data_IF_460399689349
#
_entry.id   IF_460399689349
#
_cell.length_a   1.000
_cell.length_b   1.000
_cell.length_c   1.000
_cell.angle_alpha   90.00
_cell.angle_beta   90.00
_cell.angle_gamma   90.00
#
_symmetry.space_group_name_H-M   'P 1'
#
loop_
_entity.id
_entity.type
_entity.pdbx_description
1 polymer ?
#
# COMPACT_ATOMS: atom_id res chain seq x y z
N UNK A 1 16.03 -43.88 -18.74
CA UNK A 1 15.05 -43.79 -18.08
C UNK A 1 13.59 -43.87 -19.16
N UNK A 2 13.79 -42.14 -20.08
CA UNK A 2 13.06 -42.18 -20.88
C UNK A 2 13.33 -42.87 -21.92
N UNK A 3 14.23 -43.06 -22.66
CA UNK A 3 14.19 -44.25 -23.81
C UNK A 3 14.05 -45.49 -23.90
N UNK A 4 13.58 -45.92 -22.53
CA UNK A 4 13.10 -47.22 -22.55
C UNK A 4 11.44 -47.26 -22.60
N UNK A 5 10.73 -45.66 -22.23
CA UNK A 5 9.80 -45.31 -21.84
C UNK A 5 9.23 -45.60 -23.69
N UNK A 6 9.98 -44.74 -24.42
CA UNK A 6 9.48 -44.39 -25.97
C UNK A 6 9.75 -46.00 -26.53
N UNK A 7 10.73 -46.66 -26.12
CA UNK A 7 10.93 -48.27 -26.91
C UNK A 7 9.49 -49.04 -26.83
N UNK A 8 9.07 -48.74 -25.04
CA UNK A 8 7.96 -49.90 -24.92
C UNK A 8 6.74 -48.82 -25.52
N UNK A 9 6.39 -47.64 -25.69
CA UNK A 9 5.15 -46.76 -26.60
C UNK A 9 4.91 -47.35 -27.66
N UNK A 10 6.50 -47.36 -28.34
CA UNK A 10 6.71 -47.19 -29.88
C UNK A 10 5.73 -48.93 -30.14
N UNK A 11 6.51 -50.21 -28.91
CA UNK A 11 5.90 -51.65 -29.13
C UNK A 11 4.35 -51.69 -29.09
N UNK A 12 3.84 -50.19 -28.32
CA UNK A 12 2.50 -51.13 -28.32
C UNK A 12 1.28 -50.03 -28.92
N UNK A 13 1.65 -48.94 -29.28
CA UNK A 13 0.76 -47.95 -30.20
C UNK A 13 1.58 -47.67 -31.19
N UNK A 14 1.80 -48.35 -32.23
CA UNK A 14 2.74 -47.89 -33.54
C UNK A 14 1.68 -46.77 -34.07
N UNK A 15 2.25 -45.62 -34.52
CA UNK A 15 1.32 -44.22 -34.99
C UNK A 15 1.47 -43.30 -34.16
N UNK A 16 1.94 -42.84 -32.91
CA UNK A 16 1.81 -41.69 -32.29
C UNK A 16 3.16 -41.41 -31.90
N UNK A 17 3.99 -40.40 -32.07
CA UNK A 17 5.25 -40.06 -30.81
C UNK A 17 4.43 -39.74 -29.69
N UNK A 18 5.64 -40.48 -28.76
CA UNK A 18 5.71 -39.71 -27.88
C UNK A 18 6.01 -38.64 -27.38
N UNK A 19 5.57 -37.46 -27.25
CA UNK A 19 5.16 -35.91 -26.98
C UNK A 19 5.46 -36.24 -25.22
N UNK A 20 6.26 -36.08 -24.31
CA UNK A 20 6.77 -35.55 -23.60
C UNK A 20 7.02 -34.37 -23.03
N UNK A 21 6.22 -33.51 -22.54
CA UNK A 21 6.89 -32.36 -21.72
C UNK A 21 7.69 -32.52 -20.40
N UNK A 22 8.17 -31.79 -19.77
CA UNK A 22 8.36 -31.94 -18.56
C UNK A 22 7.64 -31.09 -17.50
N UNK A 23 6.86 -31.75 -16.53
CA UNK A 23 5.98 -31.26 -15.30
C UNK A 23 6.70 -29.91 -14.96
N UNK A 24 7.71 -29.99 -14.66
CA UNK A 24 9.29 -28.92 -14.15
C UNK A 24 9.05 -27.68 -15.00
N UNK A 25 9.31 -27.71 -16.47
CA UNK A 25 9.20 -26.77 -17.15
C UNK A 25 7.69 -26.18 -17.89
N UNK A 26 6.76 -26.68 -17.47
CA UNK A 26 5.41 -26.17 -17.38
C UNK A 26 5.36 -24.94 -16.18
N UNK A 27 5.59 -25.89 -15.44
CA UNK A 27 5.40 -25.11 -14.02
C UNK A 27 6.15 -24.03 -13.76
N UNK A 28 7.75 -23.50 -14.57
CA UNK A 28 8.40 -22.29 -14.41
C UNK A 28 7.93 -21.44 -15.54
N UNK A 29 7.15 -21.95 -16.48
CA UNK A 29 6.64 -21.05 -17.32
C UNK A 29 5.27 -20.17 -16.75
N UNK A 30 4.64 -21.20 -15.83
CA UNK A 30 3.96 -20.21 -14.68
C UNK A 30 3.99 -19.44 -14.41
N UNK A 31 5.39 -19.64 -13.49
CA UNK A 31 5.47 -19.38 -12.23
C UNK A 31 6.39 -18.08 -13.16
N UNK A 32 7.43 -17.69 -14.17
CA UNK A 32 7.67 -17.16 -14.72
C UNK A 32 6.82 -15.82 -14.65
N UNK A 33 5.53 -15.80 -15.24
CA UNK A 33 4.33 -14.77 -15.66
C UNK A 33 4.09 -14.27 -13.93
N UNK A 34 4.08 -15.13 -13.11
CA UNK A 34 3.17 -14.59 -11.59
C UNK A 34 4.62 -13.59 -10.90
N UNK A 35 6.42 -13.84 -11.42
CA UNK A 35 7.48 -13.26 -10.57
C UNK A 35 7.11 -12.11 -11.38
N UNK A 36 6.95 -11.70 -12.48
CA UNK A 36 6.64 -10.62 -12.90
C UNK A 36 5.58 -9.80 -12.59
N UNK A 37 4.34 -9.98 -12.08
CA UNK A 37 3.29 -9.39 -11.79
C UNK A 37 3.37 -9.08 -10.52
N UNK A 38 4.10 -9.52 -9.65
CA UNK A 38 4.56 -9.89 -8.03
C UNK A 38 5.20 -8.50 -8.06
N UNK A 39 6.42 -8.66 -8.89
CA UNK A 39 7.90 -7.34 -9.37
C UNK A 39 7.07 -6.05 -9.26
N UNK A 40 5.88 -6.20 -10.29
CA UNK A 40 5.28 -4.66 -10.84
C UNK A 40 4.34 -4.30 -9.80
N UNK A 41 3.72 -5.09 -9.22
CA UNK A 41 3.18 -5.37 -8.26
C UNK A 41 3.21 -4.25 -6.80
N UNK A 42 4.46 -4.72 -6.72
CA UNK A 42 5.61 -4.28 -5.86
C UNK A 42 5.69 -2.65 -6.01
N UNK A 43 6.44 -2.30 -6.85
CA UNK A 43 7.04 -0.99 -7.96
C UNK A 43 5.73 -0.05 -7.53
N UNK A 44 4.22 -0.39 -8.01
CA UNK A 44 3.50 0.25 -8.26
C UNK A 44 2.91 0.87 -6.95
N UNK A 45 2.34 -0.46 -5.45
CA UNK A 45 2.56 -0.03 -4.47
C UNK A 45 3.23 1.25 -3.57
N UNK A 46 4.86 0.84 -4.14
CA UNK A 46 6.15 2.09 -3.79
C UNK A 46 5.25 3.43 -3.81
N UNK A 47 5.01 3.13 -5.78
CA UNK A 47 4.30 4.46 -6.20
C UNK A 47 3.44 5.19 -5.95
N UNK A 48 2.27 4.26 -5.72
CA UNK A 48 1.17 4.62 -4.91
C UNK A 48 1.25 5.17 -3.40
N UNK A 49 1.79 4.64 -2.70
CA UNK A 49 2.42 5.01 -1.36
C UNK A 49 2.60 6.36 -1.42
N UNK A 50 3.81 6.54 -2.33
CA UNK A 50 4.53 8.10 -2.19
C UNK A 50 4.13 8.84 -2.90
N UNK A 51 2.81 8.69 -3.58
CA UNK A 51 2.07 10.02 -3.84
C UNK A 51 0.72 10.20 -2.98
N UNK A 52 0.33 9.22 -2.65
CA UNK A 52 -0.36 9.21 -1.29
C UNK A 52 0.25 10.43 -0.03
N UNK A 53 1.32 10.14 -0.28
CA UNK A 53 2.24 10.55 1.07
C UNK A 53 2.43 12.51 0.68
N UNK A 54 2.42 12.67 -0.80
CA UNK A 54 2.45 13.78 -1.45
C UNK A 54 0.49 14.68 -0.98
N UNK A 55 -0.38 13.54 -1.56
CA UNK A 55 -1.50 13.91 -1.58
C UNK A 55 -2.11 14.72 0.26
N UNK A 56 -1.62 13.58 1.14
CA UNK A 56 -1.88 13.76 2.49
C UNK A 56 -0.59 15.10 3.17
N UNK A 57 0.45 15.27 2.52
CA UNK A 57 1.11 16.76 2.48
C UNK A 57 0.20 17.73 2.04
N UNK A 58 -0.16 17.86 1.27
CA UNK A 58 -0.62 18.78 0.62
C UNK A 58 -2.17 19.15 1.39
N UNK A 59 -2.88 17.95 1.41
CA UNK A 59 -4.08 18.28 2.34
C UNK A 59 -3.67 18.97 3.96
N UNK A 60 -3.04 18.29 4.33
CA UNK A 60 -2.15 19.17 5.69
C UNK A 60 -1.57 20.23 5.39
N UNK A 61 -0.78 20.92 4.55
CA UNK A 61 -0.51 22.06 3.95
C UNK A 61 -1.74 23.19 4.19
N UNK A 62 -3.25 22.70 3.09
CA UNK A 62 -4.02 23.40 2.90
C UNK A 62 -5.17 23.26 4.53
N UNK A 63 -4.69 22.43 5.00
CA UNK A 63 -5.42 22.51 6.43
C UNK A 63 -5.30 23.17 7.39
N UNK A 64 -3.65 23.10 7.31
CA UNK A 64 -2.78 24.43 7.97
C UNK A 64 -3.06 25.73 7.40
N UNK A 65 -3.55 25.77 6.48
CA UNK A 65 -3.61 27.29 5.89
C UNK A 65 -4.98 28.17 6.56
N UNK A 66 -5.70 27.17 5.95
CA UNK A 66 -7.04 27.20 6.57
C UNK A 66 -7.18 27.82 8.00
N UNK A 67 -6.41 27.07 9.29
CA UNK A 67 -7.08 27.14 10.06
C UNK A 67 -5.34 28.42 10.96
N UNK A 68 -4.71 28.89 9.83
CA UNK A 68 -3.66 30.34 10.57
C UNK A 68 -3.98 31.15 11.58
N UNK A 69 -5.48 31.87 11.74
CA UNK A 69 -5.81 32.35 12.32
C UNK A 69 -6.00 31.40 13.84
N UNK A 70 -6.98 30.72 13.73
CA UNK A 70 -6.76 30.10 15.14
C UNK A 70 -5.61 29.32 15.74
N UNK A 71 -4.44 29.04 14.97
CA UNK A 71 -3.26 28.64 15.54
C UNK A 71 -2.48 29.73 15.55
N UNK A 72 -2.67 30.87 15.22
CA UNK A 72 -1.48 32.47 15.54
C UNK A 72 -2.42 32.53 16.97
N UNK A 73 -3.59 32.95 17.10
CA UNK A 73 -4.68 32.72 18.50
C UNK A 73 -3.23 32.24 19.24
N UNK A 74 -3.75 31.24 19.42
CA UNK A 74 -3.23 30.20 20.41
C UNK A 74 -1.23 29.96 20.84
N UNK A 75 -0.77 30.18 19.32
CA UNK A 75 0.46 30.78 19.98
C UNK A 75 0.84 32.21 20.26
N UNK A 76 0.05 33.28 19.79
CA UNK A 76 0.22 34.11 20.80
C UNK A 76 -0.24 33.77 22.45
N UNK A 77 -1.05 33.34 22.89
CA UNK A 77 -1.85 32.84 23.81
C UNK A 77 -0.49 31.49 24.95
N UNK A 78 0.57 31.35 23.88
CA UNK A 78 1.61 30.53 24.67
C UNK A 78 1.35 28.98 24.26
N UNK A 79 0.40 28.43 23.25
CA UNK A 79 0.20 26.92 23.36
C UNK A 79 1.50 26.70 22.76
N UNK A 80 1.49 25.23 23.25
CA UNK A 80 2.69 24.52 23.35
C UNK A 80 2.78 24.10 21.61
N UNK A 81 3.94 23.62 20.58
CA UNK A 81 3.74 23.24 19.36
C UNK A 81 3.52 22.54 19.06
N UNK A 82 3.15 21.31 20.36
CA UNK A 82 2.67 19.53 20.24
C UNK A 82 1.23 19.73 20.43
N UNK A 83 0.56 20.95 20.82
CA UNK A 83 -0.50 21.32 20.86
C UNK A 83 -1.28 21.27 19.30
N UNK A 84 -0.37 22.09 18.78
CA UNK A 84 -0.66 22.51 17.06
C UNK A 84 -0.38 21.34 16.47
N UNK A 85 0.35 20.19 17.18
CA UNK A 85 0.46 19.11 15.67
C UNK A 85 -0.46 18.16 16.40
N UNK A 86 -0.57 18.02 17.50
CA UNK A 86 -1.68 17.24 17.65
C UNK A 86 -3.26 17.20 17.27
N UNK A 87 -3.63 18.77 17.22
CA UNK A 87 -4.94 19.47 16.57
C UNK A 87 -5.08 18.81 15.15
N UNK A 88 -4.06 19.34 14.25
CA UNK A 88 -3.66 18.49 12.74
C UNK A 88 -3.88 17.30 12.49
N UNK A 89 -2.78 16.61 13.50
CA UNK A 89 -2.87 15.12 13.32
C UNK A 89 -4.32 14.48 13.79
N UNK A 90 -4.56 15.35 14.52
CA UNK A 90 -6.00 14.22 15.33
C UNK A 90 -6.79 14.12 13.81
N UNK A 91 -7.24 15.50 13.24
CA UNK A 91 -8.31 15.96 12.14
C UNK A 91 -8.04 14.91 10.93
N UNK A 92 -6.57 14.66 10.93
CA UNK A 92 -6.50 13.40 9.30
C UNK A 92 -6.11 12.37 9.79
N UNK A 93 -6.33 11.99 10.98
CA UNK A 93 -5.86 10.30 11.67
C UNK A 93 -7.64 10.45 11.22
N UNK A 94 -8.68 10.72 11.13
CA UNK A 94 -9.57 10.55 11.36
C UNK A 94 -10.40 9.99 9.80
N UNK A 95 -9.79 10.86 9.19
CA UNK A 95 -9.67 10.22 7.36
C UNK A 95 -9.09 9.07 6.67
N UNK A 96 -7.80 9.15 7.42
CA UNK A 96 -7.50 8.22 7.13
C UNK A 96 -7.74 6.71 7.78
N UNK A 97 -7.96 6.43 9.08
CA UNK A 97 -9.23 5.37 10.13
C UNK A 97 -10.36 4.89 8.76
N UNK A 98 -11.35 6.24 8.64
CA UNK A 98 -11.92 5.58 7.64
C UNK A 98 -12.06 5.07 6.44
N UNK A 99 -10.57 5.67 5.38
CA UNK A 99 -10.19 5.34 4.41
C UNK A 99 -9.56 3.87 4.40
N UNK A 100 -9.31 3.31 5.44
CA UNK A 100 -8.85 2.39 6.03
C UNK A 100 -10.03 0.85 6.47
N UNK A 101 -10.80 1.51 7.00
CA UNK A 101 -12.33 0.65 7.59
C UNK A 101 -12.54 0.40 5.94
N UNK A 102 -12.94 1.24 5.09
CA UNK A 102 -13.40 1.27 3.52
C UNK A 102 -12.54 -0.27 2.62
N UNK A 103 -10.86 0.34 2.68
CA UNK A 103 -10.27 -0.20 2.19
C UNK A 103 -9.80 -1.70 1.99
N UNK A 104 -10.19 -1.95 3.59
CA UNK A 104 -9.95 -3.81 3.88
C UNK A 104 -10.96 -4.49 3.61
N UNK A 105 -12.60 -4.06 3.34
CA UNK A 105 -13.36 -4.81 2.82
C UNK A 105 -13.18 -4.83 1.75
N UNK A 106 -13.11 -3.81 0.83
CA UNK A 106 -13.03 -3.80 -0.77
C UNK A 106 -11.51 -4.82 -1.13
N UNK A 107 -10.66 -4.52 -0.19
CA UNK A 107 -9.10 -5.73 -0.37
C UNK A 107 -9.56 -7.01 -0.57
N UNK A 108 -10.61 -7.46 0.47
CA UNK A 108 -10.71 -8.84 0.95
C UNK A 108 -11.73 -9.05 -0.26
N UNK A 109 -12.49 -8.77 -0.56
CA UNK A 109 -13.26 -9.48 -1.85
C UNK A 109 -12.50 -8.97 -3.42
N UNK A 110 -11.67 -8.05 -3.58
CA UNK A 110 -10.87 -8.18 -4.75
C UNK A 110 -9.94 -9.21 -5.14
N UNK A 111 -9.13 -9.39 -3.48
CA UNK A 111 -8.16 -10.88 -3.29
C UNK A 111 -9.33 -12.10 -3.21
N UNK A 112 -10.08 -12.47 -2.95
CA UNK A 112 -11.20 -13.32 -3.15
C UNK A 112 -11.44 -14.39 -4.81
N UNK A 113 -11.92 -12.54 -5.18
CA UNK A 113 -11.69 -13.23 -6.52
C UNK A 113 -10.72 -13.62 -7.42
N UNK A 114 -9.97 -12.56 -7.13
CA UNK A 114 -8.37 -12.97 -7.69
C UNK A 114 -8.12 -14.20 -7.68
N UNK A 115 -7.66 -15.14 -6.15
CA UNK A 115 -7.86 -16.33 -5.30
C UNK A 115 -8.78 -17.46 -6.05
N UNK A 116 -9.40 -17.23 -6.56
CA UNK A 116 -10.65 -18.23 -6.71
C UNK A 116 -10.01 -18.95 -8.37
N UNK A 117 -9.25 -18.05 -9.10
CA UNK A 117 -8.69 -18.38 -10.11
C UNK A 117 -7.69 -19.34 -10.24
N UNK A 118 -6.94 -19.98 -8.83
CA UNK A 118 -5.74 -20.92 -8.67
C UNK A 118 -5.94 -22.01 -7.90
N UNK A 119 -5.65 -22.74 -8.27
CA UNK A 119 -5.19 -24.04 -7.48
C UNK A 119 -4.86 -24.40 -6.21
N UNK A 120 -3.63 -23.65 -5.92
CA UNK A 120 -3.53 -23.25 -4.62
C UNK A 120 -3.45 -22.18 -4.02
N UNK A 121 -4.52 -21.82 -3.03
CA UNK A 121 -4.68 -21.33 -2.27
C UNK A 121 -3.77 -20.58 -0.67
N UNK A 122 -4.02 -19.48 -0.91
CA UNK A 122 -2.56 -18.95 0.43
C UNK A 122 -4.08 -18.91 1.24
N UNK A 123 -3.78 -19.49 2.75
CA UNK A 123 -4.74 -19.34 3.53
C UNK A 123 -4.99 -17.91 3.86
N UNK A 124 -5.84 -17.56 4.42
CA UNK A 124 -6.55 -16.30 4.55
C UNK A 124 -6.28 -15.71 6.21
N UNK A 125 -4.66 -15.41 6.72
CA UNK A 125 -4.11 -14.74 7.71
C UNK A 125 -4.87 -13.33 8.31
N UNK A 126 -5.50 -12.72 8.91
CA UNK A 126 -6.45 -11.26 8.72
C UNK A 126 -5.12 -10.20 9.65
N UNK A 127 -4.03 -11.10 9.45
CA UNK A 127 -2.94 -10.22 9.91
C UNK A 127 -2.05 -9.45 8.95
N UNK A 128 -2.57 -10.13 8.10
CA UNK A 128 -1.71 -9.26 6.84
C UNK A 128 -2.19 -8.07 6.32
N UNK A 129 -4.03 -8.37 6.50
CA UNK A 129 -4.69 -6.96 6.39
C UNK A 129 -4.28 -5.83 8.10
N UNK A 130 -4.17 -6.07 8.90
CA UNK A 130 -3.63 -5.49 10.06
C UNK A 130 -2.44 -5.06 9.98
N UNK A 131 -1.27 -5.46 8.72
CA UNK A 131 0.01 -5.20 9.21
C UNK A 131 -0.06 -3.79 8.34
N UNK A 132 -1.09 -4.30 7.07
CA UNK A 132 -0.83 -3.30 5.90
C UNK A 132 -1.49 -2.38 6.15
N UNK A 133 -2.62 -2.07 6.85
CA UNK A 133 -3.41 -0.81 7.76
C UNK A 133 -2.53 -0.39 9.09
N UNK A 134 -1.92 -0.95 9.66
CA UNK A 134 -1.09 -0.25 10.59
C UNK A 134 0.02 0.47 9.87
N UNK A 135 0.86 -0.42 8.77
CA UNK A 135 1.72 0.30 7.97
C UNK A 135 1.46 1.76 7.10
N UNK A 136 0.31 1.55 6.81
CA UNK A 136 -0.74 2.48 5.99
C UNK A 136 -0.79 3.83 7.25
N UNK A 137 -1.40 4.16 8.06
CA UNK A 137 -1.24 4.52 9.64
C UNK A 137 0.14 5.15 9.70
N UNK A 138 1.12 4.18 9.63
CA UNK A 138 2.66 4.85 10.53
C UNK A 138 2.93 5.63 9.65
N UNK A 139 3.02 5.21 7.94
CA UNK A 139 3.00 6.29 7.07
C UNK A 139 2.28 7.40 6.81
N UNK A 140 1.51 7.81 7.44
CA UNK A 140 0.22 8.79 7.30
C UNK A 140 0.62 9.61 8.19
N UNK A 141 0.82 9.15 9.46
CA UNK A 141 1.38 9.96 10.78
C UNK A 141 2.54 10.21 10.71
N UNK A 142 3.70 9.64 10.06
CA UNK A 142 4.84 10.29 9.98
C UNK A 142 4.73 11.52 9.01
N UNK A 143 4.22 11.12 7.95
CA UNK A 143 4.12 12.19 6.45
C UNK A 143 3.26 13.45 7.28
N UNK A 144 2.28 13.20 8.21
CA UNK A 144 1.70 14.45 8.94
C UNK A 144 1.93 15.29 10.04
N UNK A 145 2.85 14.09 10.67
CA UNK A 145 3.56 14.61 12.04
C UNK A 145 4.61 15.98 11.28
N UNK A 146 5.54 15.58 10.28
CA UNK A 146 6.73 16.30 9.57
C UNK A 146 5.58 17.48 9.23
N UNK A 147 5.27 17.88 8.62
CA UNK A 147 4.11 18.68 8.26
C UNK A 147 3.87 19.61 9.25
N UNK A 148 2.90 18.93 10.39
CA UNK A 148 2.49 20.01 11.60
C UNK A 148 3.38 20.40 12.38
N UNK A 149 4.76 19.61 12.47
CA UNK A 149 5.99 20.19 12.81
C UNK A 149 6.63 21.40 11.81
N UNK A 150 6.79 21.16 10.74
CA UNK A 150 7.07 22.10 9.87
C UNK A 150 6.30 23.43 9.98
N UNK A 151 5.07 23.11 9.81
CA UNK A 151 4.01 24.43 9.69
C UNK A 151 3.60 25.14 11.30
N UNK A 152 4.33 24.49 12.84
CA UNK A 152 4.26 25.29 14.06
C UNK A 152 5.52 25.87 14.16
N UNK A 153 6.49 25.23 13.05
CA UNK A 153 8.25 25.81 13.36
C UNK A 153 8.13 27.33 12.32
N UNK A 154 6.81 27.67 11.46
CA UNK A 154 6.95 28.82 10.50
C UNK A 154 6.81 30.22 11.58
N UNK A 155 7.78 31.23 11.61
CA UNK A 155 7.98 32.36 12.15
C UNK A 155 6.45 33.01 11.85
N UNK A 156 5.75 33.26 13.32
CA UNK A 156 3.97 33.62 13.29
C UNK A 156 4.52 35.45 13.17
N UNK A 157 5.43 36.05 13.08
CA UNK A 157 5.98 37.37 13.06
C UNK A 157 5.25 37.62 11.45
N UNK A 158 5.53 36.66 10.29
CA UNK A 158 5.19 37.24 8.87
C UNK A 158 3.90 37.46 8.69
N UNK A 159 2.84 36.54 9.33
CA UNK A 159 1.47 36.45 9.23
C UNK A 159 0.77 37.58 9.89
N UNK A 160 1.20 38.28 10.59
CA UNK A 160 0.65 39.82 10.90
C UNK A 160 0.75 41.03 10.05
N UNK A 161 1.96 40.97 9.28
CA UNK A 161 2.50 41.96 8.42
C UNK A 161 2.26 42.00 7.54
N UNK A 162 0.88 41.29 7.24
CA UNK A 162 0.97 40.78 5.36
C UNK A 162 -0.61 41.28 5.33
N UNK A 163 -1.52 41.82 6.58
CA UNK A 163 -2.48 42.90 6.75
C UNK A 163 -2.50 44.17 6.65
#
# INVERSE_FOLDING_TARGET
AIARLQQLYAAYNPGFTLDYTFLDADYQAQYVAEGQVAVLARYFAGLAILISALGLLGLAAFTAERRRKEIGIRKALGASELGIVWLLTGSLTWLVVVAIVLALPLSYLLLQRWLEGFAYRVAWQWWYFAAAGMGALLIAWLTVSVQAWRAARRNPVLSLRAE
#
